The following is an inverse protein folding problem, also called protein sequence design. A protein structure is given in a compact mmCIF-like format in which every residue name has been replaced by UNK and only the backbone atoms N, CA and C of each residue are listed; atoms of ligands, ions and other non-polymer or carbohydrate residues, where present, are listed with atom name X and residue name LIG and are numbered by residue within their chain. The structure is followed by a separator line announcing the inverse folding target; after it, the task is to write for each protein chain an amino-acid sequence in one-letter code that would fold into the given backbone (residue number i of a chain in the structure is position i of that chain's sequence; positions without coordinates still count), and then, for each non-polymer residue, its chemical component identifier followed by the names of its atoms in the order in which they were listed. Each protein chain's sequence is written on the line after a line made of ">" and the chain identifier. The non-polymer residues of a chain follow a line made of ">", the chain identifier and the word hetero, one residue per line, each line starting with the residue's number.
data_IF_091404901834
#
_entry.id   IF_091404901834
#
_cell.length_a   1.000
_cell.length_b   1.000
_cell.length_c   1.000
_cell.angle_alpha   90.00
_cell.angle_beta   90.00
_cell.angle_gamma   90.00
#
_symmetry.space_group_name_H-M   'P 1'
#
loop_
_entity.id
_entity.type
_entity.pdbx_description
1 polymer ?
#
# COMPACT_ATOMS: atom_id res chain seq x y z
N UNK A 1 -0.14 20.98 15.24
CA UNK A 1 -1.15 20.44 14.07
C UNK A 1 -1.04 18.89 14.74
N UNK A 2 -1.57 18.04 14.97
CA UNK A 2 -1.92 16.68 15.05
C UNK A 2 -1.90 15.63 14.03
N UNK A 3 -1.09 15.31 14.42
CA UNK A 3 -0.81 14.35 13.37
C UNK A 3 -1.52 12.63 13.59
N UNK A 4 -2.27 12.08 12.48
CA UNK A 4 -2.85 11.24 12.59
C UNK A 4 -2.20 10.12 11.74
N UNK A 5 -2.27 9.06 12.11
CA UNK A 5 -1.49 8.18 11.02
C UNK A 5 -2.69 7.04 10.49
N UNK A 6 -2.48 7.48 8.87
CA UNK A 6 -3.37 6.59 7.82
C UNK A 6 -2.82 5.45 7.81
N UNK A 7 -1.70 4.89 7.49
CA UNK A 7 -1.24 3.59 6.71
C UNK A 7 0.13 3.80 5.97
N UNK A 8 0.55 2.65 6.06
CA UNK A 8 2.22 3.01 5.38
C UNK A 8 1.80 1.50 4.24
N UNK A 9 2.12 2.54 2.79
CA UNK A 9 2.38 1.93 1.46
C UNK A 9 3.87 1.36 1.48
N UNK A 10 3.90 0.22 1.68
CA UNK A 10 5.11 -0.07 1.67
C UNK A 10 5.04 -0.61 -0.06
N UNK A 11 5.84 -0.41 -0.55
CA UNK A 11 5.98 -0.92 -2.55
C UNK A 11 6.73 -2.28 -2.43
N UNK A 12 7.30 -2.76 -1.65
CA UNK A 12 7.80 -3.92 -1.43
C UNK A 12 6.67 -5.28 -1.82
N UNK A 13 5.86 -4.69 -0.31
CA UNK A 13 4.69 -5.90 -0.82
C UNK A 13 3.82 -4.92 -0.17
N UNK A 14 3.14 -4.50 -1.57
CA UNK A 14 1.49 -3.60 -1.26
C UNK A 14 0.53 -3.95 -0.97
N UNK A 15 0.40 -5.27 -0.53
CA UNK A 15 -0.73 -5.90 0.58
C UNK A 15 -0.39 -5.95 2.28
N UNK A 16 0.58 -5.27 2.01
CA UNK A 16 0.81 -5.24 4.06
C UNK A 16 1.26 -6.89 3.90
N UNK A 17 1.23 -7.58 3.39
CA UNK A 17 1.61 -9.25 3.75
C UNK A 17 2.89 -9.63 2.79
N UNK A 18 3.51 -10.02 3.55
CA UNK A 18 4.62 -11.35 3.01
C UNK A 18 4.35 -12.14 1.90
N UNK A 19 4.41 -12.29 0.63
CA UNK A 19 3.76 -13.55 0.06
C UNK A 19 3.89 -14.79 0.29
N UNK A 20 5.20 -15.14 0.95
CA UNK A 20 5.52 -16.31 1.88
C UNK A 20 4.45 -16.77 3.02
N UNK A 21 4.45 -15.19 3.75
CA UNK A 21 3.69 -15.15 5.08
C UNK A 21 2.48 -15.88 4.95
N UNK A 22 1.98 -15.41 4.30
CA UNK A 22 0.49 -15.44 3.78
C UNK A 22 0.56 -16.86 3.02
N UNK A 23 0.86 -17.41 2.67
CA UNK A 23 1.16 -18.82 2.11
C UNK A 23 1.56 -19.42 2.95
N UNK A 24 1.88 -19.34 4.07
CA UNK A 24 2.12 -20.33 5.40
C UNK A 24 0.70 -20.26 6.32
N UNK A 25 0.17 -19.07 6.46
CA UNK A 25 -1.19 -19.08 6.71
C UNK A 25 -2.03 -19.53 6.41
N UNK A 26 -2.28 -19.64 4.56
CA UNK A 26 -3.36 -20.31 4.27
C UNK A 26 -3.11 -21.82 4.44
N UNK A 27 -1.37 -22.47 4.11
CA UNK A 27 -1.40 -23.51 4.10
C UNK A 27 -1.94 -24.44 5.50
N UNK A 28 -1.28 -23.62 6.86
CA UNK A 28 -1.80 -24.08 7.72
C UNK A 28 -2.93 -24.27 8.09
N UNK A 29 -4.16 -22.81 7.94
CA UNK A 29 -5.31 -23.22 7.84
C UNK A 29 -6.05 -24.06 6.88
N UNK A 30 -5.49 -24.33 5.59
CA UNK A 30 -6.07 -25.67 4.91
C UNK A 30 -5.73 -27.04 5.18
N UNK A 31 -4.57 -27.16 6.20
CA UNK A 31 -4.64 -28.23 6.49
C UNK A 31 -5.71 -28.54 8.09
N UNK A 32 -5.86 -27.64 8.57
CA UNK A 32 -6.80 -27.41 9.69
C UNK A 32 -8.32 -28.06 9.13
N UNK A 33 -8.57 -27.33 8.06
CA UNK A 33 -9.74 -27.14 7.45
C UNK A 33 -10.25 -28.81 6.92
N UNK A 34 -8.81 -29.06 6.12
CA UNK A 34 -9.12 -30.43 5.60
C UNK A 34 -8.96 -31.53 6.65
N UNK A 35 -8.08 -31.61 8.03
CA UNK A 35 -8.56 -32.47 9.13
C UNK A 35 -10.07 -32.61 10.01
N UNK A 36 -10.33 -31.25 9.49
CA UNK A 36 -12.01 -31.20 10.11
C UNK A 36 -12.71 -31.84 9.44
N UNK A 37 -12.43 -31.76 8.17
CA UNK A 37 -13.61 -32.56 7.08
C UNK A 37 -14.17 -33.49 6.88
N UNK A 38 -12.28 -34.34 6.99
CA UNK A 38 -12.04 -35.46 6.73
C UNK A 38 -12.65 -35.54 8.12
N UNK A 39 -12.72 -35.55 9.48
CA UNK A 39 -13.50 -35.61 10.43
C UNK A 39 -14.83 -35.68 10.67
N UNK A 40 -15.30 -34.89 9.88
CA UNK A 40 -16.42 -34.73 9.83
C UNK A 40 -17.30 -35.75 8.55
N UNK A 41 -16.69 -36.18 7.49
CA UNK A 41 -17.19 -36.95 6.69
C UNK A 41 -17.08 -38.61 7.38
N UNK A 42 -15.99 -38.97 8.39
CA UNK A 42 -15.91 -39.71 8.80
C UNK A 42 -17.61 -40.01 9.85
N UNK A 43 -17.88 -38.94 10.60
CA UNK A 43 -19.35 -38.86 11.48
C UNK A 43 -20.53 -38.95 10.73
N UNK A 44 -20.41 -39.07 8.76
CA UNK A 44 -21.58 -38.84 8.16
C UNK A 44 -21.87 -37.34 8.20
N UNK A 45 -21.38 -36.58 8.59
CA UNK A 45 -21.97 -34.65 8.35
C UNK A 45 -21.21 -34.07 7.40
N UNK A 46 -20.20 -34.73 6.73
CA UNK A 46 -19.57 -33.85 5.76
C UNK A 46 -20.17 -33.18 4.69
N UNK A 47 -19.84 -31.69 4.72
CA UNK A 47 -20.49 -30.82 3.21
C UNK A 47 -19.09 -30.19 3.21
N UNK A 48 -18.57 -30.50 1.33
CA UNK A 48 -17.39 -29.86 0.99
C UNK A 48 -17.30 -28.55 0.28
N UNK A 49 -18.92 -28.58 0.50
CA UNK A 49 -18.88 -26.77 -0.19
C UNK A 49 -18.58 -25.91 1.16
N UNK A 50 -19.37 -26.22 2.55
CA UNK A 50 -18.67 -25.35 3.76
C UNK A 50 -17.42 -25.44 3.65
N UNK A 51 -16.58 -26.38 3.72
CA UNK A 51 -15.36 -26.71 4.08
C UNK A 51 -14.66 -26.23 2.61
N UNK A 52 -14.76 -25.68 1.43
CA UNK A 52 -14.07 -25.03 0.62
C UNK A 52 -14.24 -23.91 1.44
N UNK A 53 -15.80 -23.25 1.62
CA UNK A 53 -15.76 -21.50 2.24
C UNK A 53 -15.05 -21.31 3.49
N UNK A 54 -14.91 -21.90 4.18
CA UNK A 54 -14.17 -22.06 5.16
C UNK A 54 -12.63 -21.80 4.84
N UNK A 55 -12.21 -22.88 4.00
CA UNK A 55 -10.83 -22.81 3.80
C UNK A 55 -10.44 -21.60 2.71
N UNK A 56 -11.04 -20.74 2.28
CA UNK A 56 -11.03 -19.32 1.81
C UNK A 56 -11.38 -18.14 2.72
N UNK A 57 -11.71 -18.01 3.73
CA UNK A 57 -11.39 -17.24 4.77
C UNK A 57 -10.18 -16.33 4.96
N UNK A 58 -9.02 -16.93 5.09
CA UNK A 58 -7.95 -16.06 4.94
C UNK A 58 -7.62 -15.02 3.74
N UNK A 59 -8.10 -15.81 2.79
CA UNK A 59 -8.35 -14.98 1.43
C UNK A 59 -8.93 -13.74 1.21
N UNK A 60 -10.60 -14.19 2.05
CA UNK A 60 -11.54 -13.38 1.80
C UNK A 60 -10.79 -12.28 3.24
N UNK A 61 -10.33 -12.45 4.31
CA UNK A 61 -10.02 -11.49 5.39
C UNK A 61 -9.13 -10.49 4.45
N UNK A 62 -8.03 -11.16 4.14
CA UNK A 62 -7.25 -10.35 2.69
C UNK A 62 -8.04 -9.56 1.88
N UNK A 63 -8.55 -9.81 1.24
CA UNK A 63 -9.70 -9.27 0.21
C UNK A 63 -10.27 -7.63 0.51
N UNK A 64 -11.04 -8.47 1.88
CA UNK A 64 -11.55 -7.14 2.55
C UNK A 64 -10.68 -6.17 3.19
N UNK A 65 -9.23 -6.37 3.61
CA UNK A 65 -8.74 -5.07 4.20
C UNK A 65 -8.06 -4.51 2.69
N UNK A 66 -7.68 -5.17 1.65
CA UNK A 66 -7.49 -4.57 0.68
C UNK A 66 -8.29 -3.36 -0.40
N UNK A 67 -9.50 -3.88 -0.43
CA UNK A 67 -10.81 -3.58 -0.64
C UNK A 67 -11.38 -2.32 0.32
N UNK A 68 -11.15 -2.30 1.66
CA UNK A 68 -11.75 -0.98 2.67
C UNK A 68 -10.10 -0.43 2.47
N UNK A 69 -9.00 -0.14 2.33
CA UNK A 69 -7.91 0.65 2.00
C UNK A 69 -8.35 0.99 0.97
N UNK A 70 -8.45 0.53 -0.30
CA UNK A 70 -8.81 0.73 -1.95
C UNK A 70 -10.09 1.60 -1.94
N UNK A 71 -10.87 1.60 -0.74
CA UNK A 71 -12.25 2.39 -0.93
C UNK A 71 -11.77 3.30 -0.27
N UNK A 72 -10.96 3.95 0.41
CA UNK A 72 -10.68 5.00 1.62
C UNK A 72 -9.77 5.57 0.63
N UNK A 73 -8.92 5.05 0.51
CA UNK A 73 -7.08 5.86 0.84
C UNK A 73 -6.61 5.44 -1.64
N UNK A 74 -7.80 4.86 -2.02
CA UNK A 74 -7.03 4.34 -3.58
C UNK A 74 -6.62 5.02 -4.23
N UNK A 75 -6.88 6.27 -4.28
CA UNK A 75 -6.67 7.44 -5.15
C UNK A 75 -5.23 7.94 -4.82
N UNK A 76 -4.74 8.30 -3.49
CA UNK A 76 -3.32 8.00 -3.15
C UNK A 76 -2.67 7.64 -3.01
N UNK A 77 -2.78 6.12 -2.68
CA UNK A 77 -2.26 5.07 -3.00
C UNK A 77 -1.90 4.68 -4.66
N UNK A 78 -2.75 4.99 -5.03
CA UNK A 78 -2.44 4.78 -6.66
C UNK A 78 -1.17 5.88 -6.96
N UNK A 79 -1.58 6.55 -6.96
CA UNK A 79 -0.95 8.12 -7.37
C UNK A 79 0.84 7.28 -7.02
N UNK A 80 0.66 7.93 -5.69
CA UNK A 80 2.02 7.31 -5.02
C UNK A 80 2.79 6.01 -5.76
N UNK A 81 2.12 4.83 -6.06
CA UNK A 81 2.64 3.85 -6.68
C UNK A 81 2.94 3.61 -8.27
N UNK A 82 2.48 4.96 -8.76
CA UNK A 82 2.28 5.36 -10.36
C UNK A 82 3.64 6.05 -10.23
N UNK A 83 3.89 7.01 -9.35
CA UNK A 83 4.83 8.36 -9.04
C UNK A 83 6.32 7.37 -8.74
N UNK A 84 5.96 6.32 -8.24
CA UNK A 84 7.18 5.98 -7.82
C UNK A 84 7.80 4.87 -9.20
N UNK A 85 6.75 4.05 -9.54
CA UNK A 85 7.34 3.17 -10.33
C UNK A 85 7.49 3.98 -12.25
N UNK A 86 6.86 4.90 -12.66
CA UNK A 86 7.68 6.03 -13.79
C UNK A 86 9.11 6.64 -13.37
N UNK A 87 9.16 6.68 -11.83
CA UNK A 87 10.59 6.86 -11.78
C UNK A 87 11.72 6.07 -11.78
N UNK A 88 11.13 4.82 -11.63
CA UNK A 88 12.28 3.35 -11.68
C UNK A 88 12.12 3.09 -10.43
N UNK A 89 11.94 3.62 -9.17
CA UNK A 89 12.47 3.60 -8.16
C UNK A 89 11.93 1.83 -7.21
N UNK A 90 11.76 1.04 -8.13
CA UNK A 90 11.28 -0.19 -8.10
C UNK A 90 12.30 -1.39 -8.84
N UNK A 91 13.05 -1.65 -7.78
CA UNK A 91 13.80 -2.74 -9.06
C UNK A 91 13.42 -4.28 -8.47
N UNK A 92 13.00 -5.16 -9.61
CA UNK A 92 12.45 -6.44 -9.92
C UNK A 92 13.18 -7.35 -9.53
N UNK A 93 13.22 -8.54 -9.11
CA UNK A 93 13.42 -9.74 -8.45
C UNK A 93 13.99 -10.20 -10.49
N UNK A 94 15.22 -10.86 -10.14
CA UNK A 94 16.12 -11.54 -11.30
C UNK A 94 16.34 -12.95 -10.78
N UNK A 95 15.91 -13.92 -11.51
CA UNK A 95 14.75 -14.03 -12.64
C UNK A 95 13.28 -13.39 -12.37
N UNK A 96 12.34 -12.98 -13.31
CA UNK A 96 11.25 -11.86 -12.85
C UNK A 96 10.15 -13.38 -12.39
N UNK A 97 9.70 -13.03 -11.99
CA UNK A 97 7.89 -13.98 -11.66
C UNK A 97 7.45 -13.54 -10.91
N UNK A 98 5.64 -13.70 -11.27
CA UNK A 98 4.80 -13.09 -10.42
C UNK A 98 4.79 -13.77 -8.85
N UNK A 99 4.00 -13.18 -7.98
CA UNK A 99 3.95 -13.68 -6.70
C UNK A 99 2.50 -14.10 -6.69
N UNK A 100 2.18 -14.84 -5.53
CA UNK A 100 0.58 -15.57 -5.42
C UNK A 100 -0.67 -14.18 -5.61
N UNK A 101 -0.05 -13.07 -5.49
CA UNK A 101 -1.17 -12.09 -5.20
C UNK A 101 -0.64 -11.20 -6.84
N UNK A 102 -0.29 -11.84 -7.95
CA UNK A 102 -0.32 -11.74 -9.01
C UNK A 102 0.48 -10.28 -9.73
N UNK A 103 1.52 -9.45 -8.93
CA UNK A 103 2.39 -8.91 -8.72
C UNK A 103 3.59 -9.03 -9.36
N UNK A 104 4.59 -8.43 -10.09
CA UNK A 104 6.09 -9.15 -10.06
C UNK A 104 6.53 -9.08 -8.69
N UNK A 105 7.63 -9.70 -8.24
CA UNK A 105 8.53 -9.74 -7.15
C UNK A 105 9.31 -8.86 -6.96
N UNK A 106 9.71 -7.77 -6.04
CA UNK A 106 10.25 -6.71 -5.73
C UNK A 106 11.22 -7.04 -5.12
N UNK A 107 12.82 -6.86 -5.46
CA UNK A 107 13.79 -6.60 -4.18
C UNK A 107 13.74 -5.67 -3.65
N UNK A 108 13.75 -4.46 -4.38
CA UNK A 108 14.07 -3.23 -3.81
C UNK A 108 13.30 -2.58 -3.90
N UNK A 109 12.42 -1.71 -2.89
CA UNK A 109 11.26 -0.96 -3.31
C UNK A 109 10.99 0.15 -2.20
N UNK A 110 10.48 1.10 -2.23
CA UNK A 110 10.50 2.47 -1.18
C UNK A 110 9.17 1.83 -0.26
N UNK A 111 9.08 3.03 0.75
CA UNK A 111 8.13 3.35 1.57
C UNK A 111 7.33 4.19 2.09
N UNK A 112 6.26 4.47 1.88
CA UNK A 112 5.73 5.71 2.28
C UNK A 112 4.67 5.72 3.64
N UNK A 113 5.32 5.93 4.69
CA UNK A 113 4.12 6.26 5.62
C UNK A 113 3.10 7.90 5.30
N UNK A 114 1.92 7.50 5.36
CA UNK A 114 0.53 8.37 5.42
C UNK A 114 -0.11 8.76 6.41
N UNK A 115 0.30 10.27 6.84
CA UNK A 115 -0.62 10.67 7.78
C UNK A 115 -1.87 11.97 7.55
N UNK A 116 -2.37 11.92 8.23
CA UNK A 116 -3.73 13.35 7.98
C UNK A 116 -3.47 13.91 9.02
N UNK A 117 -3.67 14.75 8.40
CA UNK A 117 -3.65 16.39 9.29
C UNK A 117 -4.63 16.75 9.68
N UNK A 118 -4.87 17.68 11.07
CA UNK A 118 -5.74 18.13 11.55
C UNK A 118 -6.79 19.04 10.79
N UNK A 119 -6.25 19.51 9.50
CA UNK A 119 -6.59 20.53 8.63
C UNK A 119 -7.44 19.82 7.33
N UNK A 120 -7.19 18.05 7.38
CA UNK A 120 -7.50 17.90 6.08
C UNK A 120 -6.40 17.47 5.20
N UNK A 121 -5.51 18.03 5.30
CA UNK A 121 -4.29 17.84 4.48
C UNK A 121 -4.14 16.30 4.47
N UNK A 122 -2.74 15.76 3.79
CA UNK A 122 -2.00 14.63 4.09
C UNK A 122 -0.50 15.46 4.07
N UNK A 123 0.10 14.39 4.85
CA UNK A 123 1.62 14.10 4.96
C UNK A 123 2.29 12.56 4.23
N UNK A 124 3.34 12.87 3.68
CA UNK A 124 3.59 11.31 3.17
C UNK A 124 5.28 11.66 3.44
N UNK A 125 5.71 10.75 4.60
CA UNK A 125 7.03 10.38 4.86
C UNK A 125 7.80 9.24 3.72
N UNK A 126 8.78 9.69 2.86
CA UNK A 126 8.95 8.36 1.89
C UNK A 126 10.31 7.78 3.04
N UNK A 127 10.66 6.73 2.78
CA UNK A 127 11.84 5.96 2.81
C UNK A 127 12.64 5.05 1.99
N UNK A 128 13.60 5.30 2.08
CA UNK A 128 13.99 4.89 0.20
C UNK A 128 14.40 3.26 0.49
N UNK A 129 14.60 2.96 1.35
CA UNK A 129 15.08 1.77 1.48
C UNK A 129 16.15 0.95 0.73
N UNK A 130 17.34 1.92 0.37
CA UNK A 130 17.86 1.42 -0.73
C UNK A 130 17.75 1.35 -1.71
N UNK A 131 16.94 2.20 -2.25
CA UNK A 131 16.18 2.16 -4.09
C UNK A 131 17.32 2.85 -4.28
N UNK A 132 17.69 2.48 -6.10
CA UNK A 132 18.09 3.43 -6.86
C UNK A 132 16.81 4.60 -6.90
N UNK A 133 17.47 5.73 -7.50
CA UNK A 133 16.70 7.04 -8.16
C UNK A 133 15.35 7.38 -7.39
N UNK A 134 15.64 7.01 -6.03
CA UNK A 134 14.84 8.00 -4.89
C UNK A 134 14.18 8.85 -4.92
N UNK A 135 15.83 9.57 -5.50
CA UNK A 135 15.65 11.03 -5.38
C UNK A 135 15.75 11.91 -6.50
N UNK A 136 14.73 11.42 -7.64
CA UNK A 136 14.99 11.68 -8.88
C UNK A 136 13.30 12.08 -9.47
N UNK A 137 12.82 12.98 -9.49
CA UNK A 137 11.56 13.01 -10.73
C UNK A 137 10.36 12.73 -9.56
N UNK A 138 9.77 12.36 -8.14
CA UNK A 138 9.31 11.96 -7.11
C UNK A 138 7.76 12.75 -7.79
N UNK A 139 8.29 14.02 -7.36
CA UNK A 139 7.33 14.82 -6.59
C UNK A 139 6.88 15.09 -7.93
N UNK A 140 7.47 16.09 -9.19
CA UNK A 140 6.81 16.22 -10.29
C UNK A 140 6.03 14.58 -11.09
N UNK A 141 6.35 13.46 -11.20
CA UNK A 141 5.30 12.51 -10.91
C UNK A 141 4.22 12.68 -10.24
N UNK A 142 4.66 12.85 -8.65
CA UNK A 142 3.23 12.48 -7.95
C UNK A 142 2.36 14.00 -7.92
N UNK A 143 2.71 15.00 -9.10
CA UNK A 143 1.92 16.47 -9.02
C UNK A 143 0.94 16.11 -10.39
N UNK A 144 1.66 15.29 -11.57
CA UNK A 144 0.92 14.57 -12.65
C UNK A 144 0.07 13.89 -12.57
N UNK A 145 0.00 12.78 -11.49
CA UNK A 145 -1.22 12.24 -10.96
C UNK A 145 -1.69 12.87 -9.61
N UNK A 146 -1.63 13.68 -9.12
CA UNK A 146 -2.71 14.71 -8.23
C UNK A 146 -3.39 15.68 -9.04
N UNK A 147 -3.69 16.05 -9.82
CA UNK A 147 -4.09 17.16 -10.53
C UNK A 147 -5.02 18.41 -10.27
N UNK A 148 -6.05 17.73 -8.47
CA UNK A 148 -6.60 17.92 -8.19
C UNK A 148 -5.94 19.44 -6.65
N UNK A 149 -4.63 18.45 -6.26
CA UNK A 149 -4.12 18.74 -5.37
C UNK A 149 -2.94 19.30 -5.70
N UNK A 150 -2.23 20.34 -4.67
CA UNK A 150 -0.95 21.15 -3.99
C UNK A 150 0.14 19.87 -3.28
N UNK A 151 0.93 19.36 -4.31
CA UNK A 151 2.03 18.93 -3.75
C UNK A 151 3.24 19.28 -3.68
N UNK A 152 3.92 19.47 -2.05
CA UNK A 152 4.81 20.50 -1.52
C UNK A 152 5.43 19.87 -0.86
N UNK A 153 7.00 20.69 -0.57
CA UNK A 153 8.01 19.91 0.48
C UNK A 153 8.22 20.75 1.62
N UNK A 154 7.42 19.58 2.93
CA UNK A 154 7.23 20.65 3.98
C UNK A 154 8.74 20.72 4.62
N UNK A 155 10.03 19.31 4.40
CA UNK A 155 11.42 19.29 4.79
C UNK A 155 12.15 18.58 4.01
N UNK A 156 13.19 19.55 4.06
CA UNK A 156 14.06 19.04 2.57
C UNK A 156 15.19 17.61 2.75
N UNK A 157 15.16 17.08 4.09
CA UNK A 157 15.86 15.70 4.58
C UNK A 157 15.53 15.79 5.78
N UNK A 158 14.98 14.47 5.92
CA UNK A 158 14.50 13.78 5.48
C UNK A 158 13.64 14.19 4.46
N UNK A 159 12.79 13.64 3.38
CA UNK A 159 11.69 14.42 2.64
C UNK A 159 11.00 14.48 3.67
N UNK A 160 9.87 15.23 3.93
CA UNK A 160 8.28 15.71 4.19
C UNK A 160 7.84 15.85 2.76
N UNK A 161 6.63 15.41 2.07
CA UNK A 161 5.62 15.87 1.32
C UNK A 161 4.54 16.19 2.18
N UNK A 162 4.35 17.52 1.53
CA UNK A 162 2.47 18.09 1.97
C UNK A 162 1.72 17.49 0.69
N UNK A 163 0.39 17.27 0.75
CA UNK A 163 -0.45 17.07 0.17
C UNK A 163 -1.68 18.23 0.54
N UNK A 164 -2.56 19.36 -0.29
CA UNK A 164 -3.48 19.55 0.04
C UNK A 164 -4.38 19.69 -1.27
N UNK A 165 -5.99 19.82 -0.71
CA UNK A 165 -6.38 19.79 -1.58
C UNK A 165 -6.67 21.23 -2.54
N UNK A 166 -6.49 21.47 -4.01
CA UNK A 166 -6.83 23.28 -4.71
C UNK A 166 -8.05 23.54 -4.20
N UNK A 167 -9.27 23.02 -3.67
CA UNK A 167 -10.47 23.49 -3.66
C UNK A 167 -10.72 24.20 -1.81
N UNK A 168 -10.07 23.50 -1.02
CA UNK A 168 -9.62 23.81 -0.06
C UNK A 168 -9.18 25.15 0.70
N UNK A 169 -7.52 25.37 -0.50
CA UNK A 169 -6.92 26.20 -0.50
C UNK A 169 -7.07 27.69 -0.03
N UNK A 170 -7.61 27.94 0.96
CA UNK A 170 -7.69 29.26 1.50
C UNK A 170 -6.26 29.93 1.90
N UNK A 171 -5.37 30.37 1.35
CA UNK A 171 -4.17 31.33 1.17
C UNK A 171 -2.81 30.30 2.11
N UNK A 172 -1.62 30.34 2.09
CA UNK A 172 -0.55 31.74 1.07
C UNK A 172 0.74 30.64 0.26
N UNK A 173 0.89 30.93 -0.49
CA UNK A 173 2.50 31.15 -0.70
C UNK A 173 2.45 32.66 -1.64
N UNK A 174 2.17 33.77 -1.66
CA UNK A 174 2.62 34.67 -2.70
C UNK A 174 4.08 35.29 -1.81
N UNK A 175 4.45 35.57 -3.03
CA UNK A 175 6.40 35.63 -3.08
C UNK A 175 6.75 36.88 -2.14
N UNK A 176 6.30 37.46 -0.64
CA UNK A 176 5.65 38.60 0.24
C UNK A 176 7.41 37.78 0.87
N UNK A 177 7.66 36.20 1.35
CA UNK A 177 8.42 35.64 2.10
C UNK A 177 10.10 35.59 1.43
N UNK A 178 10.01 36.01 -0.13
CA UNK A 178 11.47 35.73 -0.71
C UNK A 178 12.54 37.42 -0.76
N UNK A 179 12.14 38.09 0.76
CA UNK A 179 12.93 39.26 0.74
C UNK A 179 13.48 39.51 2.10
#
# INVERSE_FOLDING_TARGET
>A
MTRKYICTLDLKKPLGVSPLFFGVIQFIWTILVAIMYLGSVAVGSGNLDITILVALIPTFIMLGFEGYRNVKWGWLLRAISSAASTNQMIVYAKPAYRTIFGYLRREIAPSFDIYQLSDGSYEIKPSANGCPHFDTGFMDALLKELPSYIVYVKHGYPWIIGIEDKRKGGKHLQDENFL
#
